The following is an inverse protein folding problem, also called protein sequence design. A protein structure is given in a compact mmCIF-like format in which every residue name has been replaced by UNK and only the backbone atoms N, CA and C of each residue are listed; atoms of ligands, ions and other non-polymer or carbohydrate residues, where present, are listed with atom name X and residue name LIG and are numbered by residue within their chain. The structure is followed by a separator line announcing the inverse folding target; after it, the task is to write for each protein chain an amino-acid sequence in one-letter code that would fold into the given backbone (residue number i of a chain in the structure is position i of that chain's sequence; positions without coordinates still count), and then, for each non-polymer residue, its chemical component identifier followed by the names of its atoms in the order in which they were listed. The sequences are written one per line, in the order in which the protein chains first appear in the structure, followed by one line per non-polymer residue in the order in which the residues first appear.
data_IF_976653492219
#
_entry.id   IF_976653492219
#
_cell.length_a   1.000
_cell.length_b   1.000
_cell.length_c   1.000
_cell.angle_alpha   90.00
_cell.angle_beta   90.00
_cell.angle_gamma   90.00
#
_symmetry.space_group_name_H-M   'P 1'
#
loop_
_entity.id
_entity.type
_entity.pdbx_description
1 polymer ?
#
# COMPACT_ATOMS: atom_id res chain seq x y z
N UNK A 1 33.51 12.74 -18.61
CA UNK A 1 32.85 12.64 -17.37
C UNK A 1 32.49 13.43 -16.60
N UNK A 2 32.19 14.86 -16.94
CA UNK A 2 30.56 15.45 -16.46
C UNK A 2 29.17 14.77 -16.97
N UNK A 3 29.42 14.02 -17.91
CA UNK A 3 28.10 13.65 -18.70
C UNK A 3 27.23 12.40 -17.64
N UNK A 4 28.34 11.57 -17.19
CA UNK A 4 28.31 10.77 -16.26
C UNK A 4 28.28 10.87 -14.64
N UNK A 5 28.39 12.29 -14.48
CA UNK A 5 28.14 12.37 -12.82
C UNK A 5 27.19 11.93 -12.11
N UNK A 6 26.05 12.99 -12.63
CA UNK A 6 24.22 12.38 -12.00
C UNK A 6 23.81 11.07 -12.04
N UNK A 7 24.63 10.25 -13.08
CA UNK A 7 24.14 8.65 -12.93
C UNK A 7 25.11 8.18 -12.29
N UNK A 8 26.20 8.51 -11.52
CA UNK A 8 27.17 7.80 -10.60
C UNK A 8 26.78 8.49 -9.39
N UNK A 9 26.14 9.07 -9.18
CA UNK A 9 25.84 10.00 -7.88
C UNK A 9 24.44 8.83 -7.75
N UNK A 10 23.56 8.85 -8.51
CA UNK A 10 22.06 8.39 -8.25
C UNK A 10 22.63 6.69 -7.76
N UNK A 11 23.35 6.32 -8.91
CA UNK A 11 23.75 4.64 -9.01
C UNK A 11 24.22 4.58 -7.09
N UNK A 12 25.32 5.72 -6.83
CA UNK A 12 25.98 5.53 -5.14
C UNK A 12 24.73 5.42 -4.32
N UNK A 13 23.75 6.64 -4.51
CA UNK A 13 22.55 6.69 -3.74
C UNK A 13 21.53 5.70 -3.03
N UNK A 14 21.63 4.84 -4.40
CA UNK A 14 20.49 3.79 -4.66
C UNK A 14 21.35 2.51 -4.31
N UNK A 15 22.83 2.24 -3.80
CA UNK A 15 23.78 1.22 -3.42
C UNK A 15 23.48 1.77 -1.95
N UNK A 16 24.25 2.88 -1.42
CA UNK A 16 23.83 3.19 0.06
C UNK A 16 22.97 3.24 0.69
N UNK A 17 21.75 3.25 0.24
CA UNK A 17 19.86 3.09 0.49
C UNK A 17 19.54 1.91 0.69
N UNK A 18 20.60 0.43 -0.19
CA UNK A 18 20.40 -1.07 -0.37
C UNK A 18 21.10 -1.26 0.90
N UNK A 19 22.58 -0.99 0.76
CA UNK A 19 23.34 -1.19 2.02
C UNK A 19 22.75 -0.99 3.44
N UNK A 20 22.52 -0.09 3.39
CA UNK A 20 21.39 0.86 5.22
C UNK A 20 20.13 -0.54 5.51
N UNK A 21 19.62 -1.14 4.21
CA UNK A 21 18.60 -2.00 4.22
C UNK A 21 18.74 -3.02 4.45
N UNK A 22 19.71 -3.56 3.83
CA UNK A 22 20.39 -5.04 4.20
C UNK A 22 20.87 -5.24 5.73
N UNK A 23 21.98 -3.90 6.24
CA UNK A 23 22.31 -4.02 7.53
C UNK A 23 21.21 -3.98 8.33
N UNK A 24 20.20 -3.12 8.18
CA UNK A 24 18.70 -3.02 9.24
C UNK A 24 18.58 -4.98 9.20
N UNK A 25 18.51 -5.04 8.09
CA UNK A 25 17.46 -6.61 7.52
C UNK A 25 18.49 -7.49 8.96
N UNK A 26 19.84 -7.64 8.61
CA UNK A 26 20.74 -8.53 9.27
C UNK A 26 20.46 -8.27 10.77
N UNK A 27 20.39 -7.00 11.40
CA UNK A 27 20.29 -6.86 12.52
C UNK A 27 19.02 -6.74 13.04
N UNK A 28 18.04 -6.86 12.64
CA UNK A 28 16.61 -7.37 12.78
C UNK A 28 16.42 -8.97 13.03
N UNK A 29 17.12 -9.59 12.15
CA UNK A 29 17.36 -11.06 12.15
C UNK A 29 17.93 -11.55 13.39
N UNK A 30 19.06 -10.82 13.74
CA UNK A 30 19.89 -11.35 15.32
C UNK A 30 19.06 -11.22 16.04
N UNK A 31 18.58 -10.13 16.15
CA UNK A 31 17.67 -9.72 17.35
C UNK A 31 16.16 -10.79 17.36
N UNK A 32 15.85 -11.29 16.54
CA UNK A 32 14.56 -12.28 16.26
C UNK A 32 15.11 -13.82 16.75
N UNK A 33 16.01 -14.31 16.40
CA UNK A 33 17.01 -14.95 17.07
C UNK A 33 16.95 -15.26 18.83
N UNK A 34 17.42 -13.92 19.15
CA UNK A 34 17.09 -14.05 20.54
C UNK A 34 16.25 -13.67 21.07
N UNK A 35 15.26 -13.49 20.70
CA UNK A 35 13.47 -13.38 21.11
C UNK A 35 12.26 -14.76 20.20
N UNK A 36 13.38 -15.66 20.77
CA UNK A 36 12.29 -16.72 20.55
C UNK A 36 11.33 -16.94 21.54
N UNK A 37 10.46 -16.04 21.87
CA UNK A 37 9.19 -16.49 22.28
C UNK A 37 8.45 -17.59 21.51
N UNK A 38 8.37 -18.83 22.36
CA UNK A 38 7.72 -19.93 22.10
C UNK A 38 6.30 -19.78 21.20
N UNK A 39 6.62 -19.22 19.55
CA UNK A 39 5.33 -19.27 18.76
C UNK A 39 5.15 -20.76 18.49
N UNK A 40 4.23 -21.29 19.07
CA UNK A 40 3.21 -22.89 18.77
C UNK A 40 2.80 -22.92 17.56
N UNK A 41 2.62 -21.65 16.50
CA UNK A 41 1.62 -21.66 15.80
C UNK A 41 2.69 -21.39 14.41
N UNK A 42 2.47 -21.62 13.23
CA UNK A 42 3.54 -21.55 12.17
C UNK A 42 2.80 -20.19 11.58
N UNK A 43 3.72 -19.63 10.66
CA UNK A 43 3.37 -17.91 10.29
C UNK A 43 2.23 -18.26 9.09
N UNK A 44 2.03 -19.80 8.35
CA UNK A 44 1.43 -19.74 7.82
C UNK A 44 0.04 -20.20 8.05
N UNK A 45 -0.01 -20.55 9.04
CA UNK A 45 -1.81 -21.01 9.67
C UNK A 45 -2.07 -19.37 10.28
N UNK A 46 -1.45 -18.52 10.54
CA UNK A 46 -1.43 -17.57 10.83
C UNK A 46 -2.28 -16.35 10.14
N UNK A 47 -0.94 -16.21 8.80
CA UNK A 47 -1.85 -15.78 7.26
C UNK A 47 -3.24 -16.22 6.89
N UNK A 48 -3.15 -17.55 7.05
CA UNK A 48 -4.29 -18.26 6.32
C UNK A 48 -6.02 -18.10 7.37
N UNK A 49 -5.22 -17.71 8.29
CA UNK A 49 -6.38 -17.62 9.50
C UNK A 49 -6.37 -15.99 8.98
N UNK A 50 -6.00 -15.21 9.13
CA UNK A 50 -5.81 -13.60 8.74
C UNK A 50 -6.77 -13.48 7.29
N UNK A 51 -6.30 -14.17 6.38
CA UNK A 51 -7.11 -14.12 4.92
C UNK A 51 -8.65 -15.27 5.02
N UNK A 52 -8.76 -15.52 6.13
CA UNK A 52 -10.32 -16.06 6.53
C UNK A 52 -11.05 -14.79 6.45
N UNK A 53 -10.62 -13.91 7.30
CA UNK A 53 -11.35 -12.84 7.76
C UNK A 53 -11.51 -11.69 6.54
N UNK A 54 -10.67 -12.10 5.02
CA UNK A 54 -10.66 -11.19 3.70
C UNK A 54 -11.47 -11.54 3.27
N UNK A 55 -11.79 -13.16 3.56
CA UNK A 55 -12.70 -13.41 1.65
C UNK A 55 -14.42 -13.08 2.10
N UNK A 56 -14.64 -12.74 2.71
CA UNK A 56 -16.30 -12.28 2.76
C UNK A 56 -16.31 -11.19 1.55
N UNK A 57 -14.99 -10.21 1.88
CA UNK A 57 -14.86 -9.03 0.89
C UNK A 57 -14.06 -8.99 -0.75
N UNK A 58 -14.20 -10.09 -0.90
CA UNK A 58 -13.27 -10.24 -1.92
C UNK A 58 -13.41 -9.97 -3.24
N UNK A 59 -15.06 -9.93 -3.27
CA UNK A 59 -15.56 -8.80 -4.91
C UNK A 59 -15.64 -7.35 -4.39
N UNK A 60 -15.17 -6.90 -3.02
CA UNK A 60 -15.07 -5.22 -2.65
C UNK A 60 -13.49 -4.93 -2.91
N UNK A 61 -12.93 -6.19 -3.08
CA UNK A 61 -11.10 -6.17 -3.41
C UNK A 61 -11.18 -5.93 -4.95
N UNK A 62 -12.04 -6.91 -5.27
CA UNK A 62 -11.64 -6.82 -6.77
C UNK A 62 -12.06 -5.62 -6.82
N UNK A 63 -13.34 -4.57 -6.73
CA UNK A 63 -13.76 -3.63 -7.22
C UNK A 63 -12.60 -2.78 -7.41
N UNK A 64 -11.83 -2.39 -6.08
CA UNK A 64 -10.31 -1.86 -5.37
C UNK A 64 -9.66 -1.99 -6.22
N UNK A 65 -8.99 -3.37 -6.67
CA UNK A 65 -8.09 -3.43 -7.60
C UNK A 65 -8.53 -3.03 -8.95
N UNK A 66 -9.49 -2.94 -9.46
CA UNK A 66 -9.80 -2.13 -10.97
C UNK A 66 -9.65 -0.61 -11.15
N UNK A 67 -10.44 -0.17 -10.28
CA UNK A 67 -10.46 1.44 -9.66
C UNK A 67 -8.71 1.83 -9.29
N UNK A 68 -8.22 0.89 -8.59
CA UNK A 68 -6.40 1.36 -8.62
C UNK A 68 -5.67 1.01 -9.91
N UNK A 69 -5.76 0.33 -11.07
CA UNK A 69 -5.66 0.42 -12.13
C UNK A 69 -5.54 1.45 -12.99
N UNK A 70 -6.66 1.90 -12.72
CA UNK A 70 -7.19 3.49 -13.30
C UNK A 70 -6.40 4.22 -12.92
N UNK A 71 -6.05 4.49 -11.40
CA UNK A 71 -5.51 5.13 -10.88
C UNK A 71 -3.67 5.05 -11.42
N UNK A 72 -3.13 3.77 -11.86
CA UNK A 72 -2.01 3.35 -12.18
C UNK A 72 -1.73 4.17 -13.55
N UNK A 73 -2.41 4.05 -14.14
CA UNK A 73 -2.78 4.13 -15.71
C UNK A 73 -2.70 6.18 -15.80
N UNK A 74 -3.00 6.42 -14.70
CA UNK A 74 -3.21 8.39 -14.75
C UNK A 74 -1.92 8.50 -14.38
N UNK A 75 -0.79 8.05 -13.01
CA UNK A 75 0.55 7.75 -12.41
C UNK A 75 1.06 7.90 -13.64
N UNK A 76 1.09 6.70 -14.74
CA UNK A 76 1.92 6.65 -15.83
C UNK A 76 1.98 7.89 -17.17
N UNK A 77 0.60 8.06 -17.29
CA UNK A 77 0.12 8.98 -18.09
C UNK A 77 0.78 10.38 -17.90
N UNK A 78 0.01 10.84 -16.59
CA UNK A 78 0.52 12.27 -16.40
C UNK A 78 1.80 13.03 -16.79
N UNK A 79 2.75 12.44 -16.24
CA UNK A 79 4.14 12.82 -16.82
C UNK A 79 4.30 13.09 -18.29
N UNK A 80 3.91 11.86 -18.85
CA UNK A 80 4.16 12.19 -20.40
C UNK A 80 3.18 13.25 -20.68
N UNK A 81 2.09 13.26 -20.57
CA UNK A 81 0.84 14.35 -21.24
C UNK A 81 1.81 15.88 -20.51
N UNK A 82 2.12 16.01 -19.29
CA UNK A 82 2.89 17.52 -18.82
C UNK A 82 4.20 18.21 -19.70
N UNK A 83 5.01 16.79 -19.76
CA UNK A 83 6.24 16.45 -20.87
C UNK A 83 5.59 16.90 -22.53
N UNK A 84 4.60 16.61 -23.10
CA UNK A 84 4.09 16.90 -24.45
C UNK A 84 3.89 18.19 -24.28
N UNK A 85 2.84 18.97 -23.47
CA UNK A 85 2.25 20.56 -23.02
C UNK A 85 3.91 21.17 -23.18
N UNK A 86 4.37 20.62 -22.26
CA UNK A 86 6.11 21.77 -22.24
C UNK A 86 6.31 21.89 -23.47
N UNK A 87 6.93 20.58 -24.37
CA UNK A 87 7.63 20.88 -25.09
C UNK A 87 6.87 21.82 -26.44
N UNK A 88 5.56 21.11 -26.28
CA UNK A 88 4.51 22.56 -27.44
C UNK A 88 4.57 23.67 -26.80
N UNK A 89 4.68 24.24 -25.71
CA UNK A 89 4.44 25.62 -25.13
C UNK A 89 6.15 26.46 -26.08
N UNK A 90 7.00 25.52 -26.31
CA UNK A 90 8.59 25.89 -26.20
C UNK A 90 8.59 26.10 -27.98
N UNK A 91 7.24 25.65 -28.85
CA UNK A 91 7.70 26.00 -30.18
C UNK A 91 7.15 27.41 -30.41
N UNK A 92 7.55 27.92 -31.31
CA UNK A 92 7.74 29.45 -32.06
C UNK A 92 6.37 29.12 -32.63
N UNK A 93 5.27 30.05 -31.96
CA UNK A 93 4.03 29.88 -32.95
C UNK A 93 2.93 28.85 -32.56
N UNK A 94 3.22 28.15 -31.66
CA UNK A 94 2.30 26.66 -31.25
C UNK A 94 0.64 27.55 -31.15
N UNK A 95 -0.37 26.27 -31.74
CA UNK A 95 -1.50 26.52 -31.90
C UNK A 95 -2.04 26.30 -30.61
N UNK A 96 -2.74 27.69 -30.42
CA UNK A 96 -3.58 27.64 -28.95
C UNK A 96 -4.73 26.58 -28.97
N UNK A 97 -5.34 26.22 -30.11
CA UNK A 97 -6.18 24.98 -30.01
C UNK A 97 -5.62 23.65 -29.50
N UNK A 98 -4.69 22.87 -29.91
CA UNK A 98 -4.07 22.26 -29.92
C UNK A 98 -3.29 21.98 -28.40
N UNK A 99 -3.29 23.09 -27.70
CA UNK A 99 -2.86 23.56 -25.93
C UNK A 99 -4.17 22.91 -25.38
N UNK A 100 -5.52 23.76 -25.90
CA UNK A 100 -6.56 23.91 -24.99
C UNK A 100 -6.94 22.10 -25.28
N UNK A 101 -7.06 21.31 -26.42
CA UNK A 101 -6.75 20.35 -26.37
C UNK A 101 -6.14 19.33 -25.31
N UNK A 102 -4.92 19.87 -25.24
CA UNK A 102 -3.84 18.53 -24.55
C UNK A 102 -4.38 19.09 -22.41
N UNK A 103 -4.66 20.58 -22.60
CA UNK A 103 -4.84 20.93 -21.21
C UNK A 103 -6.24 20.18 -20.53
N UNK A 104 -7.38 20.00 -22.02
CA UNK A 104 -8.72 19.59 -21.10
C UNK A 104 -8.89 18.11 -21.61
N UNK A 105 -7.93 17.23 -22.11
CA UNK A 105 -7.27 15.81 -21.99
C UNK A 105 -7.02 15.77 -20.39
N UNK A 106 -5.81 16.35 -19.88
CA UNK A 106 -5.15 16.46 -18.82
C UNK A 106 -6.01 16.54 -17.98
N UNK A 107 -6.91 17.52 -18.02
CA UNK A 107 -7.62 18.05 -16.83
C UNK A 107 -8.76 16.97 -16.42
N UNK A 108 -9.16 16.33 -17.52
CA UNK A 108 -10.56 14.86 -17.67
C UNK A 108 -10.26 13.85 -16.97
N UNK A 109 -8.61 13.45 -17.64
CA UNK A 109 -8.04 12.55 -16.66
C UNK A 109 -7.56 12.72 -15.33
N UNK A 110 -7.17 13.95 -14.75
CA UNK A 110 -7.10 14.24 -13.83
C UNK A 110 -8.26 14.00 -12.70
N UNK A 111 -9.56 14.17 -13.36
CA UNK A 111 -11.08 14.23 -12.76
C UNK A 111 -11.13 12.81 -12.52
N UNK A 112 -10.78 12.35 -13.23
CA UNK A 112 -11.38 10.52 -13.65
C UNK A 112 -10.35 9.88 -12.10
N UNK A 113 -9.43 10.52 -11.99
CA UNK A 113 -8.18 9.78 -11.31
C UNK A 113 -8.29 10.43 -9.54
N UNK A 114 -9.06 11.22 -9.45
CA UNK A 114 -9.35 12.17 -8.01
C UNK A 114 -10.53 11.31 -7.82
N UNK A 115 -11.56 10.90 -8.73
CA UNK A 115 -13.01 10.30 -8.84
C UNK A 115 -12.60 8.81 -8.08
N UNK A 116 -11.67 8.40 -8.93
CA UNK A 116 -11.31 6.63 -8.60
C UNK A 116 -10.69 6.75 -7.32
N UNK A 117 -9.62 7.77 -6.73
CA UNK A 117 -8.89 7.92 -5.70
C UNK A 117 -10.35 7.60 -4.23
N UNK A 118 -11.03 8.55 -4.72
CA UNK A 118 -12.03 8.71 -3.54
C UNK A 118 -13.16 7.32 -3.52
N UNK A 119 -13.75 6.96 -4.86
CA UNK A 119 -14.06 5.71 -4.43
C UNK A 119 -13.29 4.52 -3.91
N UNK A 120 -12.09 4.58 -4.04
CA UNK A 120 -11.32 3.64 -3.34
C UNK A 120 -11.06 3.50 -1.89
N UNK A 121 -10.74 4.74 -1.85
CA UNK A 121 -10.40 5.36 -0.14
C UNK A 121 -12.00 4.83 0.37
N UNK A 122 -12.99 5.52 -0.25
CA UNK A 122 -14.33 4.83 0.03
C UNK A 122 -14.31 3.05 1.22
N UNK A 123 -14.31 2.33 -0.58
CA UNK A 123 -14.52 1.08 0.08
C UNK A 123 -13.69 0.78 0.68
N UNK A 124 -12.48 0.69 0.90
CA UNK A 124 -11.07 0.63 1.68
C UNK A 124 -11.49 0.83 3.23
N UNK A 125 -12.17 2.23 3.46
CA UNK A 125 -12.32 2.36 4.78
C UNK A 125 -13.73 1.57 5.41
N UNK A 126 -15.09 1.17 4.70
CA UNK A 126 -15.72 0.80 4.69
C UNK A 126 -15.11 -1.28 4.97
N UNK A 127 -14.26 -1.58 4.31
CA UNK A 127 -13.72 -2.74 4.20
C UNK A 127 -12.97 -3.31 5.92
N UNK A 128 -12.30 -1.80 6.28
CA UNK A 128 -11.77 -1.90 7.13
C UNK A 128 -12.44 -1.47 8.73
N UNK A 129 -13.39 -1.05 8.46
CA UNK A 129 -14.69 -0.85 9.91
C UNK A 129 -15.51 -1.77 9.78
N UNK A 130 -15.62 -3.15 9.01
CA UNK A 130 -16.41 -4.05 8.95
C UNK A 130 -15.71 -5.03 9.60
N UNK A 131 -14.60 -5.43 8.90
CA UNK A 131 -13.55 -6.24 9.36
C UNK A 131 -13.16 -6.24 10.73
N UNK A 132 -12.58 -5.08 11.62
CA UNK A 132 -12.54 -4.23 12.51
C UNK A 132 -12.90 -4.66 13.74
N UNK A 133 -14.66 -4.13 13.21
CA UNK A 133 -15.92 -5.03 14.31
C UNK A 133 -15.65 -6.57 14.15
N UNK A 134 -15.76 -7.02 13.11
CA UNK A 134 -15.49 -8.69 13.33
C UNK A 134 -14.95 -9.03 14.06
N UNK A 135 -13.44 -8.54 14.06
CA UNK A 135 -11.82 -8.75 14.89
C UNK A 135 -12.62 -8.96 16.50
N UNK A 136 -13.26 -7.71 16.47
CA UNK A 136 -13.39 -7.09 17.91
C UNK A 136 -13.93 -8.12 18.87
N UNK A 137 -15.02 -8.05 17.71
CA UNK A 137 -16.08 -9.20 18.59
C UNK A 137 -16.04 -10.69 18.53
N UNK A 138 -15.21 -11.31 17.64
CA UNK A 138 -14.30 -12.30 17.75
C UNK A 138 -13.78 -12.70 19.20
N UNK A 139 -12.34 -11.75 19.11
CA UNK A 139 -11.71 -11.49 20.13
C UNK A 139 -12.25 -11.05 21.69
N UNK A 140 -13.35 -10.22 21.40
CA UNK A 140 -14.11 -10.42 22.88
C UNK A 140 -14.73 -11.74 22.97
N UNK A 141 -15.24 -12.43 22.21
CA UNK A 141 -16.31 -13.91 22.70
C UNK A 141 -15.12 -14.82 22.82
N UNK A 142 -14.07 -14.35 22.69
CA UNK A 142 -13.04 -15.59 22.97
C UNK A 142 -12.28 -15.31 24.55
N UNK A 143 -12.03 -13.84 24.82
CA UNK A 143 -12.14 -13.56 25.78
C UNK A 143 -13.08 -13.60 27.35
N UNK A 144 -14.46 -13.93 26.74
CA UNK A 144 -15.78 -14.01 27.60
C UNK A 144 -15.60 -15.63 27.90
N UNK A 145 -15.04 -16.73 27.16
CA UNK A 145 -14.91 -17.46 27.16
C UNK A 145 -14.09 -18.80 27.77
N UNK A 146 -13.10 -17.81 28.38
CA UNK A 146 -11.50 -17.81 29.15
C UNK A 146 -12.36 -18.05 30.42
N UNK A 147 -12.19 -19.37 30.85
CA UNK A 147 -12.51 -20.08 32.56
C UNK A 147 -11.58 -18.67 33.52
N UNK A 148 -12.30 -18.59 34.87
CA UNK A 148 -12.23 -17.54 35.98
C UNK A 148 -10.63 -17.31 36.48
N UNK A 149 -10.17 -18.64 36.22
CA UNK A 149 -8.54 -19.06 36.90
C UNK A 149 -7.48 -18.12 35.37
N UNK A 150 -8.10 -18.40 34.18
CA UNK A 150 -7.15 -17.68 32.79
C UNK A 150 -7.51 -15.95 33.56
N UNK A 151 -8.27 -16.10 33.17
CA UNK A 151 -8.68 -14.37 33.14
C UNK A 151 -7.71 -13.53 34.58
N UNK A 152 -8.41 -14.35 35.48
CA UNK A 152 -6.95 -13.38 36.44
C UNK A 152 -5.16 -13.90 36.35
N UNK A 153 -5.09 -15.05 35.83
CA UNK A 153 -3.58 -14.42 35.27
C UNK A 153 -3.32 -13.62 34.26
N UNK A 154 -3.94 -12.81 33.81
CA UNK A 154 -3.89 -11.79 32.46
C UNK A 154 -4.42 -10.54 32.76
N UNK A 155 -3.40 -9.35 32.46
CA UNK A 155 -3.65 -8.00 33.20
C UNK A 155 -4.70 -7.85 32.30
N UNK A 156 -5.84 -7.14 32.75
CA UNK A 156 -6.64 -6.37 32.19
C UNK A 156 -6.25 -5.58 30.91
N UNK A 157 -5.50 -4.70 31.53
CA UNK A 157 -4.69 -3.64 30.56
C UNK A 157 -4.38 -4.40 28.78
N UNK A 158 -3.71 -5.63 28.88
CA UNK A 158 -3.35 -6.56 28.03
C UNK A 158 -4.75 -7.37 27.34
N UNK A 159 -5.28 -7.19 27.97
CA UNK A 159 -7.10 -7.56 26.99
C UNK A 159 -7.39 -6.75 26.86
N UNK A 160 -7.48 -5.19 26.99
CA UNK A 160 -8.14 -3.83 26.49
C UNK A 160 -7.05 -3.95 24.99
N UNK A 161 -5.58 -3.73 25.33
CA UNK A 161 -4.59 -3.24 24.33
C UNK A 161 -5.05 -4.43 23.16
N UNK A 162 -5.64 -5.79 23.48
CA UNK A 162 -5.32 -7.06 21.93
C UNK A 162 -6.62 -6.26 21.68
N UNK A 163 -7.87 -5.73 22.24
CA UNK A 163 -9.15 -5.91 21.62
C UNK A 163 -9.27 -4.48 20.94
N UNK A 164 -8.57 -3.48 21.44
CA UNK A 164 -8.41 -2.32 20.64
C UNK A 164 -7.08 -1.97 19.66
N UNK A 165 -6.24 -2.20 20.20
CA UNK A 165 -4.95 -2.04 19.11
C UNK A 165 -4.07 -2.84 18.58
N UNK A 166 -4.37 -3.92 19.30
CA UNK A 166 -3.73 -5.21 18.22
C UNK A 166 -4.85 -5.44 16.51
N UNK A 167 -6.40 -5.34 17.06
CA UNK A 167 -6.94 -5.84 16.21
C UNK A 167 -7.43 -4.54 14.85
N UNK A 168 -6.85 -3.16 15.31
CA UNK A 168 -6.70 -2.43 14.72
C UNK A 168 -5.82 -2.37 13.67
N UNK A 169 -4.57 -2.84 14.22
CA UNK A 169 -3.41 -2.90 13.36
C UNK A 169 -3.32 -3.53 12.39
N UNK A 170 -4.30 -5.10 13.13
CA UNK A 170 -4.48 -6.05 11.80
C UNK A 170 -5.56 -5.12 10.74
N UNK A 171 -6.54 -4.63 10.92
CA UNK A 171 -7.18 -4.33 10.17
C UNK A 171 -7.05 -3.02 9.05
N UNK A 172 -6.08 -1.82 9.40
CA UNK A 172 -5.01 -1.48 9.13
C UNK A 172 -4.30 -2.18 8.05
N UNK A 173 -3.39 -3.14 8.20
CA UNK A 173 -2.54 -4.00 7.61
C UNK A 173 -3.26 -4.76 6.57
N UNK A 174 -4.63 -5.00 6.36
CA UNK A 174 -5.49 -5.24 5.15
C UNK A 174 -6.12 -4.01 4.40
N UNK A 175 -5.93 -2.97 4.72
CA UNK A 175 -6.57 -1.75 3.99
C UNK A 175 -5.60 -0.74 3.24
N UNK A 176 -4.68 -0.84 4.23
CA UNK A 176 -3.41 0.18 3.77
C UNK A 176 -2.22 -0.24 3.18
N UNK A 177 -1.63 -0.93 4.07
CA UNK A 177 -0.11 -1.85 4.08
C UNK A 177 -0.52 -2.75 2.56
N UNK A 178 -1.31 -3.80 2.28
CA UNK A 178 -1.27 -4.74 1.35
C UNK A 178 -1.86 -3.87 0.04
N UNK A 179 -2.83 -3.41 0.25
CA UNK A 179 -3.18 -2.23 -0.88
C UNK A 179 -2.12 -1.27 -1.53
N UNK A 180 -1.71 -0.54 -0.35
CA UNK A 180 -0.19 0.68 -0.80
C UNK A 180 1.18 -0.68 -1.32
N UNK A 181 1.17 -1.74 -1.02
CA UNK A 181 2.26 -2.69 -0.96
C UNK A 181 2.03 -2.91 -2.68
N UNK A 182 0.85 -3.88 -3.22
CA UNK A 182 0.46 -3.84 -4.33
C UNK A 182 0.42 -2.58 -5.11
N UNK A 183 -0.33 -1.42 -5.09
CA UNK A 183 -0.75 -0.57 -6.01
C UNK A 183 1.22 0.03 -6.45
N UNK A 184 2.28 0.22 -5.29
CA UNK A 184 3.57 0.76 -5.69
C UNK A 184 4.52 -0.26 -6.50
N UNK A 185 4.40 -1.74 -5.83
CA UNK A 185 4.29 -3.00 -6.94
C UNK A 185 4.23 -2.29 -8.35
N UNK A 186 3.37 -2.40 -8.89
CA UNK A 186 2.59 -2.43 -10.15
C UNK A 186 2.75 -1.08 -10.69
N UNK A 187 2.91 0.20 -9.59
CA UNK A 187 4.09 1.33 -10.33
C UNK A 187 5.59 1.19 -10.77
N UNK A 188 5.65 0.49 -10.24
CA UNK A 188 7.32 0.14 -10.58
C UNK A 188 7.34 -0.11 -11.83
N UNK A 189 6.50 -1.90 -12.23
CA UNK A 189 6.39 -2.60 -12.88
C UNK A 189 5.80 -1.50 -14.67
N UNK A 190 4.84 -0.60 -14.10
CA UNK A 190 4.92 0.32 -15.28
C UNK A 190 5.89 1.25 -15.47
N UNK A 191 6.10 1.61 -14.73
CA UNK A 191 7.63 2.75 -14.80
C UNK A 191 8.10 1.75 -15.89
N UNK A 192 9.27 0.83 -15.66
CA UNK A 192 10.38 0.10 -15.65
C UNK A 192 9.25 -0.35 -17.55
N UNK A 193 8.06 -1.16 -17.71
CA UNK A 193 7.70 -1.28 -18.73
C UNK A 193 7.88 -0.13 -19.88
N UNK A 194 7.47 1.01 -19.54
CA UNK A 194 7.48 2.61 -20.19
C UNK A 194 9.03 2.84 -20.76
N UNK A 195 9.77 3.06 -19.64
CA UNK A 195 11.00 2.95 -19.95
C UNK A 195 11.77 2.41 -21.15
N UNK A 196 11.31 0.47 -21.05
CA UNK A 196 11.69 0.06 -22.47
C UNK A 196 11.05 0.34 -23.59
N UNK A 197 10.18 1.15 -23.82
CA UNK A 197 9.60 1.32 -24.76
C UNK A 197 9.55 2.83 -25.30
N UNK A 198 10.20 3.21 -24.42
CA UNK A 198 10.77 4.62 -25.27
C UNK A 198 12.63 4.67 -25.58
#
# INVERSE_FOLDING_TARGET
MREYLPILIVGAIIGLASAIFLAAYLLVKRKKEENEWDRSIPDSQIIRRLLHYATPYKKQFIVVFVVMLISIAYDLVAPVLVGNIQELVKQEGFALETLFQMVTLYATILIISLVSMYIQTMILQKIGQTLLSALREDVFSHIESLSHEQLNNIPVGKLVTRVTNDTNAISMMFTNVLVTLVKNSMVIIGVVVVLLFI
#
